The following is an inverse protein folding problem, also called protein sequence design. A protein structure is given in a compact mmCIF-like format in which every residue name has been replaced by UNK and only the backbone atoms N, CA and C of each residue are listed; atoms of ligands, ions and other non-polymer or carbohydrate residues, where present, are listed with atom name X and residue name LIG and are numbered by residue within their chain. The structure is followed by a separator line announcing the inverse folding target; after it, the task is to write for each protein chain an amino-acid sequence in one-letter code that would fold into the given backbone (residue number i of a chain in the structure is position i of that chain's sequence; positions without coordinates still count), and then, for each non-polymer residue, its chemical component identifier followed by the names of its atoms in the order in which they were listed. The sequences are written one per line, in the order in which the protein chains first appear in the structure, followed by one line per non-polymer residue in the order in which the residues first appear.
data_IF_680417163827
#
_entry.id   IF_680417163827
#
_cell.length_a   1.000
_cell.length_b   1.000
_cell.length_c   1.000
_cell.angle_alpha   90.00
_cell.angle_beta   90.00
_cell.angle_gamma   90.00
#
_symmetry.space_group_name_H-M   'P 1'
#
loop_
_entity.id
_entity.type
_entity.pdbx_description
1 polymer ?
#
# COMPACT_ATOMS: atom_id res chain seq x y z
N UNK A 1 8.33 23.69 -15.59
CA UNK A 1 9.33 24.70 -14.13
C UNK A 1 9.32 25.96 -14.30
N UNK A 2 9.64 26.81 -15.67
CA UNK A 2 9.44 27.74 -15.97
C UNK A 2 8.15 28.73 -15.64
N UNK A 3 6.94 27.80 -16.17
CA UNK A 3 5.68 28.69 -15.68
C UNK A 3 5.26 28.84 -14.04
N UNK A 4 5.70 28.02 -12.87
CA UNK A 4 5.64 28.13 -11.90
C UNK A 4 6.49 29.18 -11.36
N UNK A 5 7.63 29.39 -11.92
CA UNK A 5 8.89 30.35 -11.18
C UNK A 5 8.53 31.91 -11.84
N UNK A 6 7.59 31.98 -12.84
CA UNK A 6 7.24 33.32 -13.59
C UNK A 6 6.27 33.77 -12.46
N UNK A 7 5.26 32.85 -12.25
CA UNK A 7 3.82 33.00 -11.15
C UNK A 7 4.22 33.28 -10.61
N UNK A 8 5.13 32.82 -9.70
CA UNK A 8 5.57 33.35 -8.47
C UNK A 8 6.72 34.60 -8.38
N UNK A 9 7.08 34.80 -9.52
CA UNK A 9 7.71 36.17 -9.96
C UNK A 9 6.95 37.25 -9.78
N UNK A 10 5.96 37.10 -10.29
CA UNK A 10 4.66 38.04 -10.95
C UNK A 10 4.28 38.09 -9.27
N UNK A 11 3.62 37.37 -8.84
CA UNK A 11 2.74 37.67 -7.48
C UNK A 11 3.29 37.55 -6.57
N UNK A 12 4.65 37.76 -6.19
CA UNK A 12 5.68 38.19 -5.40
C UNK A 12 6.01 40.01 -5.56
N UNK A 13 6.13 40.04 -6.95
CA UNK A 13 5.91 41.83 -7.36
C UNK A 13 4.68 42.25 -7.07
N UNK A 14 4.02 41.87 -7.52
CA UNK A 14 2.96 42.58 -7.03
C UNK A 14 2.25 42.57 -5.50
N UNK A 15 2.89 41.55 -4.65
CA UNK A 15 2.81 41.60 -3.47
C UNK A 15 3.46 42.59 -2.99
N UNK A 16 4.60 42.53 -3.31
CA UNK A 16 5.75 43.87 -2.44
C UNK A 16 5.17 45.31 -3.24
N UNK A 17 4.60 45.44 -4.29
CA UNK A 17 4.11 46.72 -4.47
C UNK A 17 3.13 46.98 -4.40
N UNK A 18 1.79 45.93 -3.45
CA UNK A 18 0.65 46.82 -2.65
C UNK A 18 1.11 46.80 -0.98
N UNK A 19 1.97 46.12 -0.38
CA UNK A 19 3.01 46.55 0.51
C UNK A 19 3.38 47.88 0.40
N UNK A 20 4.57 48.35 -0.90
CA UNK A 20 5.04 49.21 -0.67
C UNK A 20 3.81 50.72 -0.76
N UNK A 21 3.00 50.27 -1.73
CA UNK A 21 2.13 51.06 -1.64
C UNK A 21 1.24 51.89 -0.56
N UNK A 22 0.94 50.14 0.74
CA UNK A 22 0.71 50.91 1.76
C UNK A 22 1.26 51.63 2.63
N UNK A 23 2.39 51.29 3.11
CA UNK A 23 3.21 52.09 3.51
C UNK A 23 3.85 53.37 3.21
N UNK A 24 4.09 53.79 1.73
CA UNK A 24 4.23 54.81 1.60
C UNK A 24 3.05 55.82 0.98
N UNK A 25 1.92 55.58 1.00
CA UNK A 25 0.88 56.28 1.74
C UNK A 25 -0.17 56.29 3.03
N UNK A 26 0.87 55.70 3.64
CA UNK A 26 0.56 55.99 5.01
C UNK A 26 1.53 55.66 6.15
N UNK A 27 1.90 56.85 6.62
CA UNK A 27 3.41 57.29 7.59
C UNK A 27 3.14 56.53 8.82
N UNK A 28 2.30 55.86 9.20
CA UNK A 28 1.94 54.95 10.21
C UNK A 28 1.42 53.52 10.55
N UNK A 29 2.42 52.86 11.02
CA UNK A 29 2.26 51.09 10.92
C UNK A 29 0.96 50.80 10.97
N UNK A 30 0.06 51.39 11.76
CA UNK A 30 -1.32 50.75 12.19
C UNK A 30 -2.10 50.62 11.17
N UNK A 31 -2.68 51.92 10.69
CA UNK A 31 -3.31 52.02 9.03
C UNK A 31 -2.90 51.02 8.29
N UNK A 32 -1.03 50.93 7.73
CA UNK A 32 -0.84 50.53 7.03
C UNK A 32 -1.42 49.07 7.04
N UNK A 33 -1.19 48.02 8.33
CA UNK A 33 -1.42 46.78 8.48
C UNK A 33 -3.09 46.53 7.94
N UNK A 34 -4.04 47.63 8.86
CA UNK A 34 -5.08 47.58 9.00
C UNK A 34 -5.49 47.53 7.12
N UNK A 35 -5.45 48.59 6.38
CA UNK A 35 -5.59 48.65 5.48
C UNK A 35 -5.26 47.25 4.21
N UNK A 36 -3.95 46.52 4.78
CA UNK A 36 -3.54 45.20 3.89
C UNK A 36 -4.63 43.91 4.43
N UNK A 37 -5.26 44.33 5.16
CA UNK A 37 -5.90 43.37 5.94
C UNK A 37 -7.68 43.60 5.57
N UNK A 38 -7.72 44.70 5.20
CA UNK A 38 -9.29 45.03 4.85
C UNK A 38 -9.76 45.52 3.50
N UNK A 39 -8.45 45.81 2.85
CA UNK A 39 -8.32 45.81 1.44
C UNK A 39 -8.32 44.40 0.33
N UNK A 40 -9.62 44.23 -0.10
CA UNK A 40 -10.05 42.69 -0.82
C UNK A 40 -9.08 42.47 -1.51
N UNK A 41 -8.35 43.34 -2.19
CA UNK A 41 -7.41 43.09 -3.25
C UNK A 41 -6.11 42.82 -2.71
N UNK A 42 -5.66 44.08 -1.46
CA UNK A 42 -4.43 43.59 -1.03
C UNK A 42 -4.70 41.90 -0.16
N UNK A 43 -5.84 41.85 0.20
CA UNK A 43 -5.79 40.21 1.31
C UNK A 43 -5.90 39.41 0.18
N UNK A 44 -6.37 38.84 -1.25
CA UNK A 44 -6.16 38.12 -2.18
C UNK A 44 -4.57 38.01 -2.48
N UNK A 45 -4.08 39.36 -2.67
CA UNK A 45 -2.43 39.09 -3.31
C UNK A 45 -1.41 38.35 -1.88
N UNK A 46 -1.86 38.85 -0.78
CA UNK A 46 -1.21 37.82 0.83
C UNK A 46 -1.43 37.26 0.54
N UNK A 47 -2.64 36.22 0.36
CA UNK A 47 -3.41 34.66 0.40
C UNK A 47 -2.14 33.93 -0.48
N UNK A 48 -2.61 34.49 -2.56
CA UNK A 48 -1.92 33.96 -3.45
C UNK A 48 -0.46 33.81 -3.09
N UNK A 49 0.16 35.22 -2.39
CA UNK A 49 1.74 35.27 -1.31
C UNK A 49 1.64 33.90 -0.96
N UNK A 50 0.73 32.99 -0.14
CA UNK A 50 0.55 32.23 0.97
C UNK A 50 0.91 31.29 0.15
N UNK A 51 0.31 30.71 -1.10
CA UNK A 51 0.13 29.65 -1.77
C UNK A 51 1.40 29.56 -2.34
N UNK A 52 2.25 30.43 -3.17
CA UNK A 52 3.35 30.58 -3.82
C UNK A 52 4.32 30.10 -2.71
N UNK A 53 4.04 30.37 -1.23
CA UNK A 53 5.47 30.30 -0.81
C UNK A 53 5.07 28.61 -0.20
N UNK A 54 3.84 27.99 -0.14
CA UNK A 54 3.50 26.73 0.52
C UNK A 54 4.28 25.53 -1.21
N UNK A 55 3.95 26.60 -2.87
CA UNK A 55 4.89 25.81 -3.68
C UNK A 55 5.81 25.83 -3.74
N UNK A 56 6.57 26.84 -2.91
CA UNK A 56 8.46 26.76 -2.84
C UNK A 56 8.51 25.65 -1.91
N UNK A 57 7.80 25.55 -0.55
CA UNK A 57 8.17 24.39 0.18
C UNK A 57 8.39 23.23 -0.15
N UNK A 58 6.94 23.07 -1.11
CA UNK A 58 7.22 21.50 -1.85
C UNK A 58 8.19 21.76 -2.36
N UNK A 59 8.57 22.35 -3.38
CA UNK A 59 9.81 21.74 -4.06
C UNK A 59 10.84 21.98 -3.82
N UNK A 60 11.13 22.65 -2.52
CA UNK A 60 12.15 22.58 -1.35
C UNK A 60 12.23 21.27 -1.21
N UNK A 61 10.99 20.82 -0.35
CA UNK A 61 11.33 19.45 0.01
C UNK A 61 11.49 18.22 -1.01
N UNK A 62 10.65 18.03 -2.01
CA UNK A 62 10.95 17.23 -3.01
C UNK A 62 12.62 17.39 -3.70
N UNK A 63 13.00 18.96 -3.83
CA UNK A 63 14.62 18.75 -4.23
C UNK A 63 15.53 18.11 -3.05
N UNK A 64 15.55 18.68 -1.71
CA UNK A 64 16.04 17.80 -0.40
C UNK A 64 15.88 16.33 -0.40
N UNK A 65 14.63 15.90 -0.41
CA UNK A 65 14.68 14.73 0.12
C UNK A 65 14.24 13.60 -1.06
N UNK A 66 13.56 13.72 -2.12
CA UNK A 66 12.73 13.19 -3.23
C UNK A 66 13.50 13.18 -4.53
N UNK A 67 14.15 14.08 -4.74
CA UNK A 67 14.69 14.26 -6.49
C UNK A 67 14.12 14.83 -7.26
N UNK A 68 13.81 13.64 -8.31
CA UNK A 68 12.86 13.59 -9.28
C UNK A 68 11.71 12.51 -8.95
N UNK A 69 10.48 12.83 -8.98
CA UNK A 69 9.12 11.90 -9.25
C UNK A 69 8.86 11.04 -10.27
N UNK A 70 8.74 9.80 -9.66
CA UNK A 70 7.97 8.88 -10.65
C UNK A 70 6.95 8.57 -11.20
N UNK A 71 6.72 8.23 -11.97
CA UNK A 71 5.13 8.36 -12.63
C UNK A 71 4.52 7.70 -11.87
N UNK A 72 4.90 6.60 -11.11
CA UNK A 72 3.61 5.64 -10.19
C UNK A 72 4.01 6.89 -8.78
N UNK A 73 4.19 7.51 -8.72
CA UNK A 73 4.24 8.64 -7.00
C UNK A 73 2.96 9.87 -7.47
N UNK A 74 3.51 10.40 -9.34
CA UNK A 74 2.34 11.08 -9.57
C UNK A 74 1.17 10.97 -9.54
N UNK A 75 0.81 9.86 -10.18
CA UNK A 75 -0.24 9.05 -10.31
C UNK A 75 -0.97 8.84 -9.15
N UNK A 76 -0.50 7.85 -8.11
CA UNK A 76 -0.48 8.16 -6.30
C UNK A 76 -1.03 9.29 -6.12
N UNK A 77 -0.33 10.62 -6.38
CA UNK A 77 -0.62 12.05 -5.69
C UNK A 77 -1.84 12.59 -6.31
N UNK A 78 -2.23 12.34 -7.36
CA UNK A 78 -2.97 12.90 -8.18
C UNK A 78 -4.29 12.22 -7.21
N UNK A 79 -4.55 10.67 -8.18
CA UNK A 79 -5.86 10.31 -7.66
C UNK A 79 -6.22 10.38 -6.02
N UNK A 80 -5.31 10.41 -4.70
CA UNK A 80 -5.44 10.77 -3.57
C UNK A 80 -5.84 11.91 -3.37
N UNK A 81 -5.06 13.25 -4.12
CA UNK A 81 -5.49 14.43 -4.15
C UNK A 81 -6.65 14.93 -4.15
N UNK A 82 -7.56 14.53 -5.29
CA UNK A 82 -9.29 14.81 -5.32
C UNK A 82 -10.16 14.38 -4.26
N UNK A 83 -9.64 12.62 -3.80
CA UNK A 83 -10.62 12.26 -2.98
C UNK A 83 -10.39 13.06 -1.50
N UNK A 84 -9.20 13.61 -1.36
CA UNK A 84 -9.06 14.06 0.18
C UNK A 84 -9.58 15.34 -0.01
N UNK A 85 -9.59 16.35 -1.05
CA UNK A 85 -10.51 17.01 -1.28
C UNK A 85 -11.81 17.19 -0.98
N UNK A 86 -12.03 16.30 -1.35
CA UNK A 86 -13.68 16.48 -1.44
C UNK A 86 -14.15 15.89 0.67
N UNK A 87 -13.39 14.66 1.02
CA UNK A 87 -13.53 15.04 2.27
C UNK A 87 -13.28 15.77 3.24
N UNK A 88 -12.20 16.89 2.84
CA UNK A 88 -12.24 17.89 3.35
C UNK A 88 -13.56 18.69 3.27
N UNK A 89 -14.20 18.81 2.09
CA UNK A 89 -15.10 19.97 1.87
C UNK A 89 -16.03 19.45 3.10
N UNK A 90 -16.37 17.59 3.01
CA UNK A 90 -17.52 17.25 3.86
C UNK A 90 -17.07 17.51 5.14
N UNK A 91 -15.84 17.98 5.39
CA UNK A 91 -15.69 18.07 6.93
C UNK A 91 -15.94 19.98 7.32
N UNK A 92 -15.75 20.05 6.52
CA UNK A 92 -16.20 22.00 6.58
C UNK A 92 -17.34 21.70 6.55
N UNK A 93 -18.40 21.38 5.91
CA UNK A 93 -19.99 21.27 5.99
C UNK A 93 -20.37 21.00 7.61
N UNK A 94 -19.55 19.81 8.10
CA UNK A 94 -20.31 19.25 9.53
C UNK A 94 -19.74 20.41 10.65
N UNK A 95 -18.64 20.87 10.61
CA UNK A 95 -18.57 21.61 11.72
C UNK A 95 -18.88 23.21 11.78
N UNK A 96 -19.74 23.18 10.69
CA UNK A 96 -19.98 24.81 10.34
C UNK A 96 -19.36 26.05 10.64
N UNK A 97 -18.12 25.74 10.18
CA UNK A 97 -17.31 27.00 10.80
C UNK A 97 -17.11 27.89 9.46
N UNK A 98 -16.84 29.40 10.41
CA UNK A 98 -16.59 30.59 9.73
C UNK A 98 -15.00 30.36 8.44
N UNK A 99 -15.21 30.43 7.15
CA UNK A 99 -14.37 30.47 6.15
C UNK A 99 -13.17 31.46 6.98
N UNK A 100 -12.56 31.24 8.02
CA UNK A 100 -11.27 32.33 8.46
C UNK A 100 -10.01 31.94 7.45
N UNK A 101 -9.06 32.86 7.33
CA UNK A 101 -7.47 32.65 6.94
C UNK A 101 -7.09 31.51 7.69
N UNK A 102 -6.95 31.28 8.89
CA UNK A 102 -6.41 30.41 10.11
C UNK A 102 -6.89 29.27 9.25
N UNK A 103 -8.16 28.86 8.88
CA UNK A 103 -8.55 27.76 8.93
C UNK A 103 -8.16 27.16 7.29
N UNK A 104 -8.24 27.88 6.09
CA UNK A 104 -8.03 27.68 4.88
C UNK A 104 -5.96 27.37 4.89
N UNK A 105 -5.37 28.36 6.00
CA UNK A 105 -4.14 27.95 5.59
C UNK A 105 -3.51 26.30 6.59
N UNK A 106 -4.49 25.96 7.72
CA UNK A 106 -4.09 24.78 8.67
C UNK A 106 -5.05 23.56 7.23
N UNK A 107 -5.93 23.86 6.46
CA UNK A 107 -6.40 22.85 5.35
C UNK A 107 -5.35 22.70 4.35
N UNK A 108 -4.94 23.87 3.63
CA UNK A 108 -3.82 23.62 3.03
C UNK A 108 -2.77 22.87 3.45
N UNK A 109 -1.88 22.91 4.85
CA UNK A 109 -0.81 22.68 5.38
C UNK A 109 -0.89 20.98 5.83
N UNK A 110 -2.27 20.57 5.58
CA UNK A 110 -2.98 19.34 6.12
C UNK A 110 -2.55 18.61 4.82
N UNK A 111 -3.05 19.52 3.40
CA UNK A 111 -2.80 18.65 2.61
C UNK A 111 -1.77 18.20 1.95
N UNK A 112 -0.78 19.37 2.32
CA UNK A 112 0.68 19.69 2.01
C UNK A 112 1.44 18.80 2.32
N UNK A 113 1.16 18.25 3.94
CA UNK A 113 1.84 16.99 4.93
C UNK A 113 1.10 15.93 4.34
N UNK A 114 -0.20 15.61 3.88
CA UNK A 114 -0.46 14.53 3.50
C UNK A 114 0.35 14.09 2.09
N UNK A 115 0.06 14.75 1.08
CA UNK A 115 0.80 14.88 -0.04
C UNK A 115 2.79 14.26 0.06
N UNK A 116 3.10 14.77 0.93
CA UNK A 116 4.43 14.52 0.96
C UNK A 116 4.59 13.17 2.30
N UNK A 117 3.69 12.41 2.71
CA UNK A 117 3.52 10.80 3.55
C UNK A 117 2.52 9.92 2.45
N UNK A 118 2.48 10.55 0.91
CA UNK A 118 2.26 9.61 0.70
C UNK A 118 3.20 9.28 -1.00
N UNK A 119 3.98 10.23 -0.53
CA UNK A 119 5.19 9.91 -1.06
C UNK A 119 6.16 9.25 -0.61
N UNK A 120 6.30 9.32 0.90
CA UNK A 120 7.32 8.86 1.56
C UNK A 120 6.82 7.06 1.53
N UNK A 121 6.00 6.83 1.78
CA UNK A 121 5.73 5.20 1.70
C UNK A 121 5.43 4.64 0.14
N UNK A 122 5.30 5.96 -1.07
CA UNK A 122 5.71 5.13 -2.00
C UNK A 122 7.56 5.00 -2.49
N UNK A 123 8.24 5.85 -1.86
CA UNK A 123 9.68 5.76 -1.94
C UNK A 123 9.93 4.41 -1.29
N UNK A 124 9.40 4.43 0.16
CA UNK A 124 9.61 3.20 0.88
C UNK A 124 9.73 1.53 0.21
N UNK A 125 8.09 1.81 -0.37
CA UNK A 125 7.62 0.46 -1.19
C UNK A 125 8.76 0.29 -2.58
N UNK A 126 9.00 1.21 -2.82
CA UNK A 126 9.91 0.91 -4.63
C UNK A 126 11.28 0.94 -3.70
N UNK A 127 12.13 0.95 -2.75
CA UNK A 127 13.17 1.02 -2.08
C UNK A 127 13.37 -0.47 -1.57
N UNK A 128 11.91 -1.02 -1.25
CA UNK A 128 11.87 -2.68 -1.19
C UNK A 128 11.74 -3.41 -2.26
N UNK A 129 11.45 -3.26 -3.09
CA UNK A 129 10.95 -3.87 -4.35
C UNK A 129 12.46 -3.89 -5.22
N UNK A 130 12.96 -2.51 -5.04
CA UNK A 130 14.44 -2.53 -6.09
C UNK A 130 15.80 -3.40 -5.50
N UNK A 131 16.05 -4.15 -5.70
CA UNK A 131 17.64 -5.08 -5.52
C UNK A 131 18.77 -4.09 -5.01
N UNK A 132 19.04 -3.24 -5.88
CA UNK A 132 20.26 -2.11 -5.61
C UNK A 132 20.14 -0.99 -5.50
N UNK A 133 19.84 -0.05 -4.23
CA UNK A 133 20.18 1.80 -4.37
C UNK A 133 21.01 1.80 -3.36
N UNK A 134 21.26 3.12 -3.62
CA UNK A 134 22.92 3.86 -3.29
C UNK A 134 22.10 4.43 -2.14
N UNK A 135 23.45 4.20 -1.16
CA UNK A 135 23.69 4.60 0.26
C UNK A 135 22.45 6.13 0.59
N UNK A 136 23.06 6.86 -0.20
CA UNK A 136 22.65 8.58 -0.56
C UNK A 136 21.06 8.66 -0.40
N UNK A 137 20.19 7.26 -0.63
CA UNK A 137 19.07 7.36 -1.34
C UNK A 137 18.32 6.62 0.27
N UNK A 138 18.83 5.66 1.18
CA UNK A 138 18.51 5.38 1.99
C UNK A 138 19.18 6.35 3.42
N UNK A 139 19.76 7.30 3.34
CA UNK A 139 19.82 8.53 4.07
C UNK A 139 18.87 9.37 3.95
N UNK A 140 18.42 9.70 2.68
CA UNK A 140 17.33 10.97 2.32
C UNK A 140 15.77 10.46 2.71
N UNK A 141 16.08 8.98 2.62
CA UNK A 141 14.61 8.77 3.05
C UNK A 141 13.92 8.63 4.77
N UNK A 142 15.16 8.19 5.55
CA UNK A 142 15.56 8.08 6.51
C UNK A 142 15.17 9.26 7.02
N UNK A 143 15.94 10.61 6.57
CA UNK A 143 15.81 11.77 7.53
C UNK A 143 14.56 12.54 7.05
N UNK A 144 14.04 12.18 5.64
CA UNK A 144 12.43 12.77 5.23
C UNK A 144 11.80 12.05 6.25
N UNK A 145 11.33 10.71 6.53
CA UNK A 145 10.66 10.13 7.27
C UNK A 145 10.24 10.79 8.77
N UNK A 146 11.96 11.15 9.52
CA UNK A 146 12.30 11.79 10.19
C UNK A 146 11.81 13.44 10.49
N UNK A 147 12.01 13.79 9.37
CA UNK A 147 11.52 14.95 8.91
C UNK A 147 9.54 15.29 9.32
N UNK A 148 9.23 14.06 8.13
CA UNK A 148 7.82 14.26 8.40
C UNK A 148 7.51 13.61 10.35
N UNK A 149 7.89 13.27 10.51
CA UNK A 149 7.12 12.88 12.30
C UNK A 149 7.45 14.28 13.26
N UNK A 150 8.50 14.58 13.05
CA UNK A 150 8.83 15.64 13.89
C UNK A 150 7.64 17.12 13.30
N UNK A 151 7.21 16.96 12.06
CA UNK A 151 6.03 18.23 11.69
C UNK A 151 4.46 17.51 11.99
N UNK A 152 4.66 16.03 11.63
CA UNK A 152 3.23 15.73 12.51
C UNK A 152 3.41 15.49 14.00
N UNK A 153 4.08 15.64 14.78
CA UNK A 153 3.99 15.91 16.19
C UNK A 153 4.35 17.54 16.53
N UNK A 154 4.82 18.20 15.96
CA UNK A 154 4.32 19.46 16.09
C UNK A 154 3.19 20.08 15.86
N UNK A 155 2.68 19.87 14.47
CA UNK A 155 1.12 20.06 14.31
C UNK A 155 0.53 19.56 15.36
N UNK A 156 0.26 18.10 15.79
CA UNK A 156 -0.37 17.62 16.54
C UNK A 156 -0.23 18.39 17.96
N UNK A 157 0.65 18.61 18.39
CA UNK A 157 1.17 19.70 19.87
C UNK A 157 -0.28 20.49 19.68
N UNK A 158 0.18 21.61 18.55
CA UNK A 158 -0.43 22.82 18.70
C UNK A 158 -1.97 22.54 18.34
N UNK A 159 -2.75 21.63 17.55
CA UNK A 159 -4.01 21.18 17.16
C UNK A 159 -4.53 20.76 18.87
N UNK A 160 -3.76 20.12 19.66
CA UNK A 160 -4.35 19.69 20.88
C UNK A 160 -4.07 20.68 21.81
N UNK A 161 -3.08 21.80 21.69
CA UNK A 161 -3.03 22.64 22.64
C UNK A 161 -4.27 23.83 22.25
N UNK A 162 -4.46 23.87 21.39
CA UNK A 162 -5.93 24.64 20.73
C UNK A 162 -7.17 24.09 21.32
N UNK A 163 -7.44 22.92 20.99
CA UNK A 163 -8.49 21.80 21.62
C UNK A 163 -8.68 22.06 23.28
N UNK A 164 -7.37 21.76 23.98
CA UNK A 164 -7.68 21.63 25.21
C UNK A 164 -8.05 23.37 26.27
N UNK A 165 -7.40 24.47 25.30
CA UNK A 165 -7.47 25.62 25.78
C UNK A 165 -8.61 26.37 25.40
N UNK A 166 -9.14 26.21 24.06
CA UNK A 166 -10.51 26.53 23.83
C UNK A 166 -11.68 25.73 24.49
N UNK A 167 -11.66 24.30 24.77
CA UNK A 167 -12.56 23.74 25.55
C UNK A 167 -13.63 23.20 24.27
N UNK A 168 -13.83 24.01 23.19
CA UNK A 168 -15.02 23.43 22.43
C UNK A 168 -14.73 22.99 21.20
N UNK A 169 -15.41 21.83 21.47
CA UNK A 169 -15.47 20.98 20.22
C UNK A 169 -15.64 21.61 18.78
N UNK A 170 -13.97 21.57 17.59
CA UNK A 170 -14.31 22.58 16.77
C UNK A 170 -13.53 21.71 15.61
N UNK A 171 -13.57 22.14 14.48
CA UNK A 171 -13.04 22.16 13.31
C UNK A 171 -11.00 21.31 13.87
N UNK A 172 -10.91 21.88 15.42
CA UNK A 172 -9.52 21.54 15.39
C UNK A 172 -9.14 19.77 16.19
N UNK A 173 -10.32 19.67 16.36
CA UNK A 173 -10.67 17.70 16.54
C UNK A 173 -10.15 17.56 15.12
N UNK A 174 -10.94 17.64 14.11
CA UNK A 174 -10.25 17.08 12.95
C UNK A 174 -9.07 16.96 12.30
N UNK A 175 -8.31 18.31 12.45
CA UNK A 175 -7.20 18.54 12.52
C UNK A 175 -5.98 17.62 13.39
N UNK A 176 -6.87 17.22 14.30
CA UNK A 176 -5.79 16.68 15.52
C UNK A 176 -6.14 15.16 15.31
N UNK A 177 -7.04 14.66 14.96
CA UNK A 177 -7.35 13.12 14.44
C UNK A 177 -6.42 13.07 12.75
N UNK A 178 -6.29 13.94 12.14
CA UNK A 178 -5.50 13.44 10.86
C UNK A 178 -4.00 14.05 10.94
N UNK A 179 -3.53 14.43 11.76
CA UNK A 179 -1.78 14.44 12.36
C UNK A 179 -1.84 13.25 13.01
N UNK A 180 -2.81 12.64 14.06
CA UNK A 180 -2.88 11.58 14.81
C UNK A 180 -1.94 10.21 13.88
N UNK A 181 -3.41 10.09 12.79
CA UNK A 181 -3.42 9.20 11.78
C UNK A 181 -1.70 9.29 11.07
N UNK A 182 -1.53 10.30 10.72
CA UNK A 182 -0.14 10.75 9.74
C UNK A 182 1.29 10.01 10.74
N UNK A 183 1.11 10.17 11.84
CA UNK A 183 1.61 10.34 13.23
C UNK A 183 2.09 8.79 13.09
N UNK A 184 0.88 7.73 13.08
CA UNK A 184 0.76 5.93 13.10
C UNK A 184 1.48 5.80 12.11
N UNK A 185 0.78 6.35 10.87
CA UNK A 185 1.30 5.68 9.49
C UNK A 185 2.70 5.95 9.26
N UNK A 186 3.25 6.97 9.26
CA UNK A 186 4.70 7.77 9.61
C UNK A 186 5.36 5.99 10.42
N UNK A 187 5.13 6.17 11.41
CA UNK A 187 6.27 5.20 12.48
C UNK A 187 5.45 3.70 12.29
N UNK A 188 4.31 3.04 11.25
CA UNK A 188 4.24 1.73 10.84
C UNK A 188 4.94 1.99 9.55
N UNK A 189 5.43 3.07 8.85
CA UNK A 189 6.26 2.80 7.27
C UNK A 189 7.51 2.48 8.52
N UNK A 190 8.13 3.20 8.85
CA UNK A 190 9.47 3.59 9.65
C UNK A 190 10.02 2.15 10.43
N UNK A 191 8.83 1.38 10.69
CA UNK A 191 8.97 0.34 11.24
C UNK A 191 9.07 -0.63 10.51
N UNK A 192 8.61 -0.98 9.05
CA UNK A 192 9.22 -1.20 7.98
C UNK A 192 9.81 -1.33 7.08
N UNK A 193 10.64 -0.08 7.14
CA UNK A 193 12.06 0.90 6.49
C UNK A 193 13.30 -0.19 7.43
N UNK A 194 13.08 -0.21 8.69
CA UNK A 194 13.93 -0.58 9.90
C UNK A 194 14.33 -2.11 9.34
N UNK A 195 12.90 -3.05 9.02
CA UNK A 195 12.55 -4.44 8.84
C UNK A 195 12.71 -4.80 7.54
N UNK A 196 12.97 -3.99 6.33
CA UNK A 196 13.45 -4.05 5.45
C UNK A 196 15.38 -3.64 5.07
N UNK A 197 15.62 -3.09 6.03
CA UNK A 197 17.36 -2.56 6.21
C UNK A 197 17.93 -3.96 6.52
N UNK A 198 17.14 -3.92 8.00
CA UNK A 198 17.66 -5.20 8.80
C UNK A 198 17.81 -7.00 8.20
N UNK A 199 17.12 -6.84 6.96
CA UNK A 199 16.83 -8.08 6.24
C UNK A 199 17.85 -7.95 4.84
N UNK A 200 18.27 -6.99 4.52
CA UNK A 200 19.38 -6.12 3.58
C UNK A 200 20.52 -6.75 4.49
N UNK A 201 21.05 -6.42 5.34
CA UNK A 201 21.77 -6.26 5.72
C UNK A 201 22.24 -7.90 7.02
N UNK A 202 21.57 -9.11 6.59
CA UNK A 202 21.06 -10.54 6.67
C UNK A 202 21.32 -11.18 5.37
N UNK A 203 21.53 -10.20 4.45
CA UNK A 203 21.85 -11.20 2.95
C UNK A 203 20.10 -11.75 2.66
N UNK A 204 18.99 -11.49 2.77
CA UNK A 204 18.04 -11.99 3.08
C UNK A 204 17.81 -13.33 3.55
N UNK A 205 18.37 -13.67 4.66
CA UNK A 205 18.40 -15.25 5.43
C UNK A 205 17.20 -14.65 6.44
N UNK A 206 16.50 -13.56 7.03
CA UNK A 206 15.67 -13.45 7.89
C UNK A 206 14.21 -14.20 7.64
N UNK A 207 14.45 -15.68 7.79
CA UNK A 207 12.84 -16.69 7.74
C UNK A 207 11.78 -15.72 8.55
N UNK A 208 11.97 -14.53 9.63
CA UNK A 208 10.65 -13.92 10.58
C UNK A 208 10.13 -12.88 9.57
N UNK A 209 10.70 -12.41 8.73
CA UNK A 209 10.48 -11.13 8.16
C UNK A 209 8.96 -10.58 7.69
N UNK A 210 8.47 -11.87 6.97
CA UNK A 210 7.20 -12.03 6.44
C UNK A 210 6.61 -11.60 7.74
N UNK A 211 6.32 -13.14 9.30
CA UNK A 211 5.89 -12.62 10.42
C UNK A 211 5.89 -11.52 11.14
N UNK A 212 6.79 -10.50 10.76
CA UNK A 212 7.17 -9.97 11.63
C UNK A 212 6.23 -8.42 10.81
N UNK A 213 6.46 -8.19 9.62
CA UNK A 213 5.64 -6.95 8.76
C UNK A 213 3.95 -7.58 9.02
N UNK A 214 3.78 -9.03 8.96
CA UNK A 214 2.29 -9.19 9.11
C UNK A 214 1.83 -8.85 10.30
N UNK A 215 2.28 -9.11 11.35
CA UNK A 215 2.12 -8.32 13.22
C UNK A 215 1.66 -6.84 12.76
N UNK A 216 2.96 -6.04 12.10
CA UNK A 216 3.58 -4.83 12.36
C UNK A 216 2.20 -4.42 11.80
N UNK A 217 1.67 -4.75 10.47
CA UNK A 217 0.44 -4.64 9.53
C UNK A 217 -1.23 -4.68 10.32
N UNK A 218 -0.74 -5.77 10.72
CA UNK A 218 -2.43 -5.99 11.70
C UNK A 218 -2.31 -5.03 12.91
N UNK A 219 -1.40 -4.75 14.12
CA UNK A 219 -1.44 -3.53 14.81
C UNK A 219 -1.61 -2.63 14.07
N UNK A 220 -1.30 -2.02 13.15
CA UNK A 220 -1.39 -0.44 12.35
C UNK A 220 -3.03 -0.65 12.21
N UNK A 221 -3.46 -1.78 11.05
CA UNK A 221 -4.91 -1.61 10.89
C UNK A 221 -5.68 -1.99 12.22
N UNK A 222 -5.81 -2.24 13.14
CA UNK A 222 -6.26 -2.12 14.58
C UNK A 222 -6.22 -0.95 15.43
N UNK A 223 -5.08 0.12 14.98
CA UNK A 223 -4.58 1.08 15.67
C UNK A 223 -5.59 2.08 14.88
N UNK A 224 -5.71 1.94 13.53
CA UNK A 224 -6.28 2.97 12.66
C UNK A 224 -7.69 2.97 12.93
N UNK A 225 -7.90 1.52 12.84
CA UNK A 225 -9.42 1.37 13.11
C UNK A 225 -10.27 2.17 14.50
N UNK A 226 -9.17 1.40 15.15
CA UNK A 226 -9.93 2.34 16.77
C UNK A 226 -9.79 3.58 16.61
N UNK A 227 -8.49 4.26 15.95
CA UNK A 227 -8.61 5.87 16.04
C UNK A 227 -9.88 6.27 15.16
N UNK A 228 -10.03 5.43 13.93
CA UNK A 228 -11.47 6.29 13.09
C UNK A 228 -12.54 5.81 13.71
N UNK A 229 -12.81 4.58 14.81
CA UNK A 229 -14.38 4.71 15.57
C UNK A 229 -14.42 5.89 16.67
N UNK A 230 -13.27 5.76 17.25
CA UNK A 230 -13.17 7.09 18.53
C UNK A 230 -13.36 8.53 18.01
N UNK A 231 -13.10 8.67 16.87
CA UNK A 231 -13.38 10.27 16.02
C UNK A 231 -14.63 9.98 15.62
N UNK A 232 -14.87 8.56 15.11
CA UNK A 232 -16.53 8.64 14.45
C UNK A 232 -17.66 8.75 15.35
N UNK A 233 -17.49 8.17 16.65
CA UNK A 233 -18.16 8.11 18.19
C UNK A 233 -18.12 9.92 18.61
N UNK A 234 -17.06 10.25 18.56
CA UNK A 234 -16.79 11.90 19.15
C UNK A 234 -17.47 12.37 17.77
N UNK A 235 -17.43 12.53 16.90
CA UNK A 235 -18.09 13.78 16.61
C UNK A 235 -19.98 12.91 16.23
N UNK A 236 -20.01 11.95 15.89
CA UNK A 236 -21.29 11.45 16.06
C UNK A 236 -22.11 11.86 17.08
N UNK A 237 -21.45 12.04 18.36
CA UNK A 237 -22.15 12.34 19.73
C UNK A 237 -22.28 13.81 19.96
N UNK A 238 -21.33 14.43 19.22
CA UNK A 238 -21.36 16.20 18.93
C UNK A 238 -22.39 16.78 17.60
N UNK A 239 -22.34 16.56 16.72
CA UNK A 239 -23.04 16.89 15.41
C UNK A 239 -23.35 15.73 14.62
N UNK A 240 -23.48 14.73 15.03
CA UNK A 240 -24.58 13.68 14.33
C UNK A 240 -23.37 13.05 13.42
N UNK A 241 -24.04 12.72 11.92
CA UNK A 241 -23.61 11.17 11.43
C UNK A 241 -22.22 12.19 10.45
N UNK A 242 -20.86 11.78 10.63
CA UNK A 242 -20.04 12.22 10.07
C UNK A 242 -20.02 11.14 8.78
N UNK A 243 -20.46 11.73 7.70
CA UNK A 243 -20.32 10.88 6.49
C UNK A 243 -18.71 11.09 5.80
N UNK A 244 -17.68 12.06 6.27
CA UNK A 244 -16.60 11.81 5.66
C UNK A 244 -15.72 10.52 6.73
N UNK A 245 -16.63 9.93 7.62
CA UNK A 245 -15.31 8.93 7.88
C UNK A 245 -16.06 8.05 7.47
N UNK A 246 -17.12 7.41 7.43
CA UNK A 246 -17.86 6.43 6.73
C UNK A 246 -16.89 5.47 5.93
N UNK A 247 -16.22 6.27 4.57
CA UNK A 247 -15.48 5.18 3.62
C UNK A 247 -14.55 4.52 4.22
N UNK A 248 -13.62 5.97 4.93
CA UNK A 248 -12.65 5.60 5.69
C UNK A 248 -12.68 4.55 6.73
N UNK A 249 -13.46 4.18 7.31
CA UNK A 249 -14.31 3.18 8.67
C UNK A 249 -14.43 1.93 7.63
N UNK A 250 -15.26 2.24 6.83
CA UNK A 250 -15.28 0.73 6.07
C UNK A 250 -13.93 0.52 5.30
N UNK A 251 -13.33 1.32 4.87
CA UNK A 251 -11.79 0.62 4.04
C UNK A 251 -11.02 0.06 5.16
N UNK A 252 -10.85 0.38 6.11
CA UNK A 252 -9.87 -0.24 7.18
C UNK A 252 -10.82 -1.42 7.97
N UNK A 253 -11.62 -1.07 8.18
CA UNK A 253 -12.21 -2.47 8.36
C UNK A 253 -12.14 -3.49 8.00
N UNK A 254 -12.58 -3.33 6.37
CA UNK A 254 -12.26 -4.39 5.37
C UNK A 254 -10.88 -4.77 5.52
N UNK A 255 -10.21 -4.22 5.23
CA UNK A 255 -8.91 -4.50 5.32
C UNK A 255 -8.44 -5.12 6.56
N UNK A 256 -8.73 -4.96 8.05
CA UNK A 256 -8.37 -5.50 9.04
C UNK A 256 -9.35 -7.05 8.86
N UNK A 257 -10.62 -7.19 8.47
CA UNK A 257 -11.40 -8.39 8.19
C UNK A 257 -10.37 -9.40 7.27
N UNK A 258 -10.05 -8.84 6.08
CA UNK A 258 -9.22 -9.56 5.17
C UNK A 258 -7.82 -10.20 5.48
N UNK A 259 -7.26 -9.31 6.38
CA UNK A 259 -5.55 -9.39 7.17
C UNK A 259 -6.17 -10.55 8.50
N UNK A 260 -6.98 -10.86 9.33
CA UNK A 260 -7.71 -11.49 9.96
C UNK A 260 -8.05 -13.21 9.43
N UNK A 261 -8.57 -13.03 8.77
CA UNK A 261 -8.96 -13.75 7.52
C UNK A 261 -7.54 -14.90 6.91
N UNK A 262 -6.60 -13.65 6.40
CA UNK A 262 -4.87 -14.35 6.22
C UNK A 262 -4.62 -14.86 7.73
N UNK A 263 -4.50 -14.20 8.19
CA UNK A 263 -3.70 -14.67 9.76
C UNK A 263 -4.56 -15.95 10.36
N UNK A 264 -6.06 -15.98 10.28
CA UNK A 264 -6.50 -17.30 10.09
C UNK A 264 -5.98 -18.87 9.18
N UNK A 265 -6.25 -18.25 8.08
CA UNK A 265 -5.30 -19.41 7.06
C UNK A 265 -3.82 -19.76 7.86
N UNK A 266 -3.22 -18.96 7.56
CA UNK A 266 -2.25 -19.11 8.29
C UNK A 266 -1.79 -19.74 9.17
N UNK A 267 -2.50 -19.70 10.22
CA UNK A 267 -2.45 -20.27 11.55
C UNK A 267 -3.15 -21.40 11.23
N UNK A 268 -4.27 -22.08 10.47
CA UNK A 268 -4.40 -23.31 10.37
C UNK A 268 -3.47 -24.19 9.18
N UNK A 269 -2.82 -23.67 8.17
CA UNK A 269 -2.02 -23.81 7.67
C UNK A 269 -0.31 -24.64 8.22
N UNK A 270 -0.15 -23.58 9.08
CA UNK A 270 0.99 -23.67 9.86
C UNK A 270 1.09 -24.73 11.03
N UNK A 271 -0.28 -24.66 11.74
CA UNK A 271 -0.54 -25.38 13.43
C UNK A 271 -0.58 -27.20 13.17
N UNK A 272 -0.45 -27.26 11.41
CA UNK A 272 -0.75 -28.44 11.38
C UNK A 272 0.75 -29.24 10.78
N UNK A 273 1.72 -28.39 9.91
CA UNK A 273 2.79 -28.91 9.42
C UNK A 273 3.78 -30.14 10.37
N UNK A 274 4.12 -29.61 11.48
CA UNK A 274 5.22 -30.39 12.37
C UNK A 274 4.10 -31.60 12.56
N UNK A 275 2.67 -31.72 12.76
CA UNK A 275 2.05 -33.13 12.95
C UNK A 275 1.42 -33.71 11.93
N UNK A 276 1.33 -33.11 10.75
CA UNK A 276 0.84 -34.23 9.35
C UNK A 276 2.46 -34.56 8.62
N UNK A 277 3.40 -33.93 8.95
CA UNK A 277 4.80 -34.50 7.70
C UNK A 277 5.49 -34.92 8.99
N UNK A 278 5.91 -36.29 8.82
CA UNK A 278 7.29 -36.52 9.77
C UNK A 278 8.70 -36.11 9.15
N UNK A 279 9.18 -36.15 10.29
CA UNK A 279 10.51 -35.40 9.81
C UNK A 279 11.31 -37.02 9.29
N UNK A 280 12.56 -36.38 8.36
CA UNK A 280 13.07 -37.12 7.39
C UNK A 280 14.13 -37.76 8.40
N UNK A 281 14.79 -39.03 8.63
CA UNK A 281 15.68 -39.69 9.01
C UNK A 281 16.72 -39.53 8.46
N UNK A 282 17.90 -39.30 8.89
CA UNK A 282 19.32 -38.93 8.40
C UNK A 282 19.59 -39.55 7.00
N UNK A 283 19.18 -41.10 7.26
CA UNK A 283 19.42 -41.96 6.19
C UNK A 283 19.05 -41.56 5.27
N UNK A 284 17.22 -41.35 5.22
CA UNK A 284 16.51 -40.98 4.14
C UNK A 284 17.05 -39.78 3.41
N UNK A 285 17.47 -38.27 4.30
CA UNK A 285 17.80 -37.92 3.79
C UNK A 285 19.77 -37.63 2.66
N UNK A 286 20.33 -38.39 3.62
CA UNK A 286 21.23 -38.97 2.39
C UNK A 286 21.52 -40.10 0.81
N UNK A 287 20.01 -40.84 1.16
CA UNK A 287 19.69 -41.61 0.26
C UNK A 287 19.14 -40.98 -0.95
N UNK A 288 18.40 -39.83 -0.50
CA UNK A 288 18.00 -38.51 -1.43
C UNK A 288 18.48 -37.66 -1.89
N UNK A 289 18.56 -36.56 -3.16
CA UNK A 289 19.75 -35.70 -2.69
C UNK A 289 19.34 -34.88 -1.71
N UNK A 290 20.16 -34.33 -0.91
CA UNK A 290 20.12 -33.53 -0.18
C UNK A 290 19.79 -32.09 -0.17
N UNK A 291 19.56 -31.58 -1.64
CA UNK A 291 19.24 -30.12 -2.07
C UNK A 291 17.84 -30.16 -2.53
N UNK A 292 17.40 -28.77 -1.40
CA UNK A 292 16.09 -28.32 -1.64
C UNK A 292 15.81 -27.70 -2.98
N UNK A 293 14.62 -28.28 -3.43
CA UNK A 293 14.49 -27.63 -4.76
C UNK A 293 13.91 -26.37 -4.59
N UNK A 294 13.80 -26.12 -3.59
CA UNK A 294 12.78 -24.43 -3.50
C UNK A 294 13.68 -23.26 -3.31
N UNK A 295 14.94 -23.41 -2.77
CA UNK A 295 15.73 -22.63 -1.75
C UNK A 295 17.36 -23.49 -2.92
N UNK A 296 17.46 -24.15 -3.40
CA UNK A 296 18.72 -24.93 -3.82
C UNK A 296 20.07 -25.18 -2.77
N UNK A 297 19.42 -24.93 -1.99
CA UNK A 297 20.41 -25.27 -0.56
C UNK A 297 20.27 -26.58 -0.09
N UNK A 298 21.33 -26.99 0.71
CA UNK A 298 21.38 -28.41 1.50
C UNK A 298 20.74 -28.18 2.60
N UNK A 299 19.85 -29.95 3.10
CA UNK A 299 18.91 -29.73 3.68
C UNK A 299 19.97 -30.39 5.04
N UNK A 300 19.70 -30.06 6.21
CA UNK A 300 20.04 -30.80 7.24
C UNK A 300 19.26 -31.38 7.98
N UNK A 301 18.06 -30.44 8.00
CA UNK A 301 16.64 -31.21 8.56
C UNK A 301 15.05 -30.91 7.39
N UNK A 302 14.88 -31.62 6.98
CA UNK A 302 13.42 -31.79 6.01
C UNK A 302 12.29 -32.45 6.84
N UNK A 303 11.44 -32.16 6.05
CA UNK A 303 10.18 -32.64 6.05
C UNK A 303 9.52 -33.64 4.77
N UNK A 304 9.34 -34.65 4.91
CA UNK A 304 8.48 -35.52 4.19
C UNK A 304 7.04 -35.77 4.13
N UNK A 305 6.44 -34.76 2.50
CA UNK A 305 5.47 -35.22 2.53
C UNK A 305 4.68 -36.79 2.14
N UNK A 306 3.67 -36.82 1.52
CA UNK A 306 3.21 -38.10 1.68
C UNK A 306 3.26 -38.72 -0.01
N UNK A 307 3.53 -37.98 -0.44
CA UNK A 307 4.10 -38.18 -1.87
C UNK A 307 6.00 -38.31 -1.62
N UNK A 308 6.78 -38.57 -0.68
CA UNK A 308 8.17 -38.92 -0.05
C UNK A 308 8.79 -38.03 -1.12
N UNK A 309 8.58 -36.70 -1.16
CA UNK A 309 9.65 -35.52 -1.38
C UNK A 309 9.90 -35.19 -0.23
N UNK A 310 11.19 -34.31 -0.27
CA UNK A 310 11.89 -33.90 0.61
C UNK A 310 12.09 -32.12 0.58
N UNK A 311 11.80 -31.24 1.90
CA UNK A 311 12.14 -30.21 1.59
C UNK A 311 12.25 -29.23 2.49
N UNK A 312 13.25 -28.45 3.12
CA UNK A 312 13.54 -27.77 4.59
C UNK A 312 11.92 -27.30 5.18
N UNK A 313 11.79 -27.10 6.34
CA UNK A 313 10.54 -26.87 7.08
C UNK A 313 9.80 -25.44 6.55
N UNK A 314 10.81 -24.55 6.39
CA UNK A 314 10.52 -22.72 5.76
C UNK A 314 10.19 -22.88 4.27
N UNK A 315 10.79 -23.34 3.70
CA UNK A 315 10.77 -23.92 2.35
C UNK A 315 9.08 -24.23 2.16
N UNK A 316 9.43 -25.26 2.49
CA UNK A 316 7.68 -25.87 2.41
C UNK A 316 6.80 -25.23 3.03
N UNK A 317 6.72 -24.51 3.70
CA UNK A 317 5.77 -23.69 5.06
C UNK A 317 5.39 -22.57 4.01
N UNK A 318 6.39 -21.98 3.19
CA UNK A 318 6.18 -20.91 2.05
C UNK A 318 5.85 -21.19 0.43
N UNK A 319 5.82 -22.62 -0.02
CA UNK A 319 5.55 -23.07 -0.89
C UNK A 319 3.71 -23.46 -0.37
N UNK A 320 3.34 -24.22 0.78
CA UNK A 320 2.32 -24.09 0.90
C UNK A 320 1.29 -23.01 1.29
N UNK A 321 1.55 -21.90 1.59
CA UNK A 321 1.43 -20.25 1.46
C UNK A 321 0.13 -20.00 0.65
N UNK A 322 1.11 -20.32 -0.60
CA UNK A 322 1.07 -19.93 -2.26
C UNK A 322 0.20 -21.21 -3.15
N UNK A 323 0.49 -22.26 -2.81
CA UNK A 323 0.28 -23.74 -3.66
C UNK A 323 0.08 -25.00 -2.70
N UNK A 324 -1.26 -25.62 -2.43
CA UNK A 324 -0.77 -26.82 -1.36
C UNK A 324 -1.28 -28.03 -2.50
N UNK A 325 0.08 -28.08 -3.43
CA UNK A 325 0.49 -29.12 -3.85
C UNK A 325 2.48 -29.70 -4.07
N UNK A 326 2.46 -30.41 -4.51
CA UNK A 326 3.81 -30.63 -3.95
C UNK A 326 4.68 -30.31 -4.77
N UNK A 327 6.04 -29.61 -4.53
CA UNK A 327 6.42 -28.34 -5.44
C UNK A 327 7.24 -29.51 -6.75
N UNK A 328 7.84 -30.73 -6.73
CA UNK A 328 7.89 -31.21 -7.22
C UNK A 328 7.03 -32.32 -8.17
N UNK A 329 6.16 -32.92 -7.99
CA UNK A 329 5.24 -34.22 -8.33
C UNK A 329 4.06 -33.49 -8.51
N UNK A 330 3.41 -32.21 -7.92
CA UNK A 330 2.63 -31.54 -8.31
C UNK A 330 1.02 -32.17 -7.81
N UNK A 331 1.38 -33.21 -6.61
CA UNK A 331 0.28 -33.84 -5.99
C UNK A 331 -0.35 -33.45 -4.85
N UNK A 332 -1.79 -33.21 -5.12
CA UNK A 332 -2.26 -32.59 -3.79
C UNK A 332 -1.80 -33.39 -2.34
N UNK A 333 -1.69 -31.97 -1.08
CA UNK A 333 -1.09 -32.52 -0.13
C UNK A 333 -2.44 -33.11 0.65
N UNK A 334 -3.40 -32.93 0.37
CA UNK A 334 -4.58 -33.09 1.13
C UNK A 334 -5.37 -34.33 0.09
N UNK A 335 -5.38 -35.98 0.63
CA UNK A 335 -5.81 -36.65 0.10
C UNK A 335 -7.24 -36.37 0.06
N UNK A 336 -7.82 -36.13 -1.12
CA UNK A 336 -9.53 -35.77 -1.14
C UNK A 336 -10.35 -36.81 -0.24
N UNK A 337 -11.28 -36.45 0.71
CA UNK A 337 -12.18 -37.07 1.39
C UNK A 337 -12.46 -38.18 0.58
N UNK A 338 -12.83 -39.24 0.46
CA UNK A 338 -12.62 -40.89 -0.24
C UNK A 338 -14.21 -40.69 0.72
N UNK A 339 -15.27 -40.23 -0.05
CA UNK A 339 -16.55 -40.51 0.13
C UNK A 339 -17.67 -39.76 -1.01
N UNK A 340 -17.29 -39.10 -1.88
CA UNK A 340 -18.39 -39.17 -3.29
C UNK A 340 -17.68 -38.73 -4.63
N UNK A 341 -16.59 -39.78 -4.70
CA UNK A 341 -16.63 -39.84 -6.66
C UNK A 341 -16.16 -41.11 -7.03
N UNK A 342 -16.85 -42.16 -6.34
CA UNK A 342 -17.08 -43.35 -7.49
C UNK A 342 -18.21 -43.33 -8.42
N UNK A 343 -18.54 -42.45 -9.40
CA UNK A 343 -19.44 -42.94 -10.73
C UNK A 343 -18.77 -41.67 -11.87
N UNK A 344 -17.49 -42.28 -12.44
CA UNK A 344 -17.23 -42.54 -13.56
C UNK A 344 -16.30 -43.73 -14.21
N UNK A 345 -17.00 -45.11 -13.71
CA UNK A 345 -16.72 -46.19 -14.57
C UNK A 345 -17.40 -46.35 -15.88
N UNK A 346 -16.61 -46.28 -16.94
CA UNK A 346 -16.81 -47.29 -18.12
C UNK A 346 -15.45 -47.27 -19.19
N UNK A 347 -15.53 -47.67 -20.27
CA UNK A 347 -14.42 -48.90 -19.86
C UNK A 347 -13.71 -48.95 -21.45
N UNK A 348 -12.73 -49.77 -21.52
CA UNK A 348 -12.39 -50.41 -23.07
C UNK A 348 -11.02 -50.73 -23.43
N UNK A 349 -10.46 -51.73 -22.94
CA UNK A 349 -9.35 -51.86 -23.07
C UNK A 349 -9.75 -53.75 -23.57
N UNK A 350 -9.72 -54.20 -24.69
CA UNK A 350 -8.96 -55.38 -25.47
C UNK A 350 -7.98 -55.29 -26.39
N UNK A 351 -7.00 -56.37 -25.78
CA UNK A 351 -6.01 -56.32 -26.67
C UNK A 351 -5.28 -57.59 -27.66
N UNK A 352 -4.44 -56.75 -28.80
CA UNK A 352 -4.21 -57.94 -29.84
C UNK A 352 -2.85 -58.47 -30.24
N UNK A 353 -1.95 -58.76 -30.29
CA UNK A 353 -0.63 -59.21 -30.34
C UNK A 353 0.02 -59.08 -31.74
N UNK A 354 1.02 -59.05 -32.42
CA UNK A 354 1.87 -58.87 -33.81
C UNK A 354 2.66 -58.13 -34.58
N UNK A 355 3.63 -57.94 -34.07
CA UNK A 355 4.60 -57.80 -35.35
C UNK A 355 4.86 -56.48 -36.15
N UNK A 356 6.11 -55.74 -36.43
CA UNK A 356 6.74 -55.12 -36.92
C UNK A 356 6.64 -53.84 -37.43
N UNK A 357 8.26 -53.05 -36.92
CA UNK A 357 8.54 -51.92 -37.78
C UNK A 357 8.89 -51.44 -38.97
N UNK A 358 8.93 -50.49 -39.34
CA UNK A 358 9.02 -49.23 -39.05
C UNK A 358 8.48 -48.22 -40.22
N UNK A 359 8.47 -46.73 -39.20
CA UNK A 359 8.13 -45.59 -40.53
C UNK A 359 6.57 -45.21 -41.49
N UNK A 360 6.26 -44.09 -40.68
CA UNK A 360 5.81 -42.89 -41.44
C UNK A 360 4.96 -41.52 -40.62
N UNK A 361 5.55 -40.60 -41.01
CA UNK A 361 4.35 -39.24 -41.01
C UNK A 361 3.45 -38.77 -40.18
N UNK A 362 3.77 -38.41 -39.34
CA UNK A 362 2.42 -37.75 -38.31
C UNK A 362 1.74 -36.46 -38.47
N UNK A 363 1.11 -35.64 -39.30
CA UNK A 363 0.39 -34.62 -39.72
C UNK A 363 0.31 -33.00 -38.64
N UNK A 364 0.50 -32.00 -38.92
CA UNK A 364 0.67 -30.84 -38.49
C UNK A 364 -0.46 -30.36 -37.34
N UNK A 365 -1.58 -31.17 -37.27
CA UNK A 365 -2.90 -31.04 -35.92
C UNK A 365 -2.56 -31.01 -34.76
N UNK A 366 -1.51 -32.07 -34.48
CA UNK A 366 -1.89 -32.58 -32.72
C UNK A 366 -1.07 -31.80 -32.28
N UNK A 367 0.03 -31.26 -32.55
CA UNK A 367 0.39 -29.82 -32.15
C UNK A 367 0.27 -28.62 -31.64
N UNK A 368 -1.12 -28.43 -32.89
CA UNK A 368 -1.59 -27.05 -32.51
C UNK A 368 -2.37 -27.05 -30.86
N UNK A 369 -3.22 -28.50 -31.29
CA UNK A 369 -4.29 -28.99 -29.86
C UNK A 369 -3.46 -28.62 -28.63
N UNK A 370 -2.47 -29.38 -28.72
CA UNK A 370 -1.29 -29.85 -27.48
C UNK A 370 -0.95 -28.70 -27.04
N UNK A 371 -0.49 -27.52 -28.03
CA UNK A 371 -0.09 -25.76 -27.65
C UNK A 371 -1.42 -24.98 -27.51
N UNK A 372 -2.40 -25.39 -27.64
CA UNK A 372 -3.77 -24.77 -27.36
C UNK A 372 -4.10 -25.44 -25.97
N UNK A 373 -4.19 -26.41 -25.75
CA UNK A 373 -4.34 -26.78 -24.09
C UNK A 373 -3.00 -26.29 -23.41
N UNK A 374 -1.73 -25.84 -23.27
CA UNK A 374 -0.58 -25.59 -22.96
C UNK A 374 -1.06 -24.04 -22.72
N UNK A 375 -1.51 -23.04 -23.43
CA UNK A 375 -1.47 -21.70 -23.55
C UNK A 375 -2.77 -21.55 -22.57
N UNK A 376 -4.03 -22.22 -22.51
CA UNK A 376 -4.80 -21.74 -21.74
C UNK A 376 -4.57 -22.85 -20.51
N UNK A 377 -3.73 -23.67 -19.76
CA UNK A 377 -3.48 -24.17 -18.91
C UNK A 377 -2.43 -23.23 -18.10
N UNK A 378 -1.71 -22.67 -18.99
CA UNK A 378 -0.79 -21.19 -18.44
C UNK A 378 -1.52 -20.44 -18.15
N UNK A 379 -2.63 -19.56 -18.91
CA UNK A 379 -3.63 -18.70 -18.38
C UNK A 379 -4.42 -18.75 -17.68
N UNK A 380 -4.90 -20.56 -17.05
CA UNK A 380 -5.66 -20.71 -15.88
C UNK A 380 -4.28 -20.59 -14.63
N UNK A 381 -3.27 -21.24 -14.92
CA UNK A 381 -1.94 -20.79 -13.52
C UNK A 381 -1.47 -19.66 -13.47
N UNK A 382 -1.65 -18.60 -14.47
CA UNK A 382 -1.34 -17.01 -14.53
C UNK A 382 -2.82 -16.10 -13.46
N UNK A 383 -4.03 -17.01 -13.72
CA UNK A 383 -5.23 -16.22 -13.43
C UNK A 383 -5.21 -16.60 -11.60
N UNK A 384 -4.65 -18.37 -11.20
CA UNK A 384 -4.22 -18.73 -10.36
C UNK A 384 -3.37 -17.75 -9.39
N UNK A 385 -2.31 -17.12 -9.85
CA UNK A 385 -1.34 -16.52 -9.63
C UNK A 385 -1.98 -14.97 -8.99
N UNK A 386 -2.37 -14.44 -9.97
CA UNK A 386 -2.94 -13.00 -9.84
C UNK A 386 -4.15 -12.77 -8.44
N UNK A 387 -4.53 -14.35 -7.56
CA UNK A 387 -5.14 -13.85 -6.55
C UNK A 387 -4.22 -14.42 -5.02
N UNK A 388 -2.62 -14.45 -5.65
CA UNK A 388 -2.18 -14.73 -4.28
C UNK A 388 -0.88 -13.97 -4.65
N UNK A 389 -1.29 -12.47 -3.97
CA UNK A 389 -0.18 -11.30 -3.34
C UNK A 389 -0.53 -9.98 -3.77
N UNK A 390 -0.71 -9.13 -2.50
CA UNK A 390 -0.66 -7.55 -2.17
C UNK A 390 0.09 -7.39 -3.47
N UNK A 391 -1.00 -6.08 -3.65
CA UNK A 391 -1.09 -5.12 -4.67
C UNK A 391 -1.60 -5.86 -6.15
N UNK A 392 -2.51 -5.32 -6.57
CA UNK A 392 -3.35 -5.36 -7.68
C UNK A 392 -2.81 -4.65 -8.81
N UNK A 393 -2.43 -5.37 -10.38
CA UNK A 393 -2.17 -4.60 -11.39
C UNK A 393 -2.83 -3.69 -12.01
N UNK A 394 -2.27 -2.87 -12.67
CA UNK A 394 -2.86 -1.36 -12.23
C UNK A 394 -3.49 -1.29 -14.34
N UNK A 395 -3.87 -1.94 -14.70
CA UNK A 395 -4.89 -2.66 -16.06
C UNK A 395 -5.97 -3.81 -15.93
N UNK A 396 -6.76 -3.59 -15.19
CA UNK A 396 -8.70 -4.20 -15.35
C UNK A 396 -9.60 -3.31 -15.23
N UNK A 397 -9.54 -2.19 -16.35
CA UNK A 397 -10.54 -1.05 -17.23
C UNK A 397 -10.45 -0.79 -18.45
N UNK A 398 -10.37 -1.86 -19.08
CA UNK A 398 -10.76 -1.86 -20.26
C UNK A 398 -11.52 -2.96 -20.90
N UNK A 399 -12.48 -4.04 -20.62
CA UNK A 399 -13.14 -4.21 -21.55
C UNK A 399 -14.60 -5.37 -20.67
N UNK A 400 -15.74 -4.52 -21.12
CA UNK A 400 -16.92 -4.84 -21.05
C UNK A 400 -18.06 -4.25 -21.61
N UNK A 401 -17.87 -3.67 -22.85
CA UNK A 401 -19.48 -3.10 -23.35
C UNK A 401 -19.42 -3.62 -25.12
N UNK A 402 -19.68 -4.66 -25.25
CA UNK A 402 -20.28 -4.63 -26.77
C UNK A 402 -21.06 -5.62 -25.75
N UNK A 403 -22.19 -5.18 -26.43
CA UNK A 403 -23.86 -5.61 -26.62
C UNK A 403 -24.20 -6.56 -27.54
N UNK A 404 -24.38 -7.51 -27.26
CA UNK A 404 -25.04 -8.68 -28.45
C UNK A 404 -26.07 -7.57 -28.89
N UNK A 405 -26.25 -8.13 -30.42
CA UNK A 405 -27.99 -7.63 -31.10
C UNK A 405 -27.31 -8.74 -32.27
N UNK A 406 -28.48 -10.02 -32.33
CA UNK A 406 -28.77 -10.57 -32.82
C UNK A 406 -29.90 -10.37 -33.92
N UNK A 407 -30.04 -9.89 -34.99
CA UNK A 407 -31.27 -10.32 -36.23
C UNK A 407 -32.62 -10.60 -34.94
N UNK A 408 -33.76 -9.53 -35.23
CA UNK A 408 -34.32 -9.77 -36.70
C UNK A 408 -35.27 -8.61 -37.08
#
# INVERSE_FOLDING_TARGET
MTRLQTYAAFSLLATASSVYYAFSSREQFYPAMVYLSTSKICFVLLLNTGLVAMCVAWQLVKRLFLGSLREAEVERLNEQSWREVVEILFAVTIFRQDFSVSFLAMVAALLLVKALHWLAQKRVEYIETTPSVPMLSHIRIVSFMAFLLIIDCLFLSNSLRSLIQKREASVAIFFSFEYMILATSTVSTFVKYVFYVSDMLMEGQWEKKAVYTFYLELVSDLVHLSLYMLFFIAIFLNYGVPLHLIRELYETFRNFKIRIADYVRYRKITSNMNERFPDASAEELNASDATCIICREEMTTAKKLLCGHLFHVHCLRSWLERQHTCPTCRAPIIPADNGRAASARQPGAQPAAGTGTPASEGAPGENMSRRQAKLEAAAAAASLYGRSFVYPPANALSSSSVYKYTTI
#
